data_IF_448847013686
#
_entry.id   IF_448847013686
#
_cell.length_a   1.000
_cell.length_b   1.000
_cell.length_c   1.000
_cell.angle_alpha   90.00
_cell.angle_beta   90.00
_cell.angle_gamma   90.00
#
_symmetry.space_group_name_H-M   'P 1'
#
loop_
_entity.id
_entity.type
_entity.pdbx_description
1 polymer ?
#
# COMPACT_ATOMS: atom_id res chain seq x y z
N UNK A 1 -1.34 10.86 2.65
CA UNK A 1 -0.91 10.95 1.87
C UNK A 1 0.73 11.14 1.84
N UNK A 2 1.74 10.20 1.41
CA UNK A 2 2.99 9.94 1.52
C UNK A 2 3.48 10.94 0.02
N UNK A 3 4.89 11.41 0.04
CA UNK A 3 5.51 12.08 -1.28
C UNK A 3 4.77 10.93 -2.59
N UNK A 4 5.45 9.96 -2.44
CA UNK A 4 5.15 8.52 -3.44
C UNK A 4 3.84 8.69 -4.19
N UNK A 5 3.07 8.82 -3.27
CA UNK A 5 1.38 9.07 -3.59
C UNK A 5 1.29 10.68 -4.24
N UNK A 6 1.14 11.37 -3.51
CA UNK A 6 1.80 12.85 -4.45
C UNK A 6 2.55 13.10 -5.91
N UNK A 7 3.60 12.27 -6.10
CA UNK A 7 4.15 12.21 -7.39
C UNK A 7 2.91 11.29 -8.01
N UNK A 8 2.76 10.06 -7.64
CA UNK A 8 1.97 9.22 -8.69
C UNK A 8 0.84 9.71 -9.03
N UNK A 9 0.08 10.24 -8.02
CA UNK A 9 -1.13 10.78 -8.18
C UNK A 9 -1.02 11.95 -9.75
N UNK A 10 -0.02 12.68 -9.16
CA UNK A 10 0.43 14.15 -10.36
C UNK A 10 0.56 13.46 -11.59
N UNK A 11 1.18 12.27 -11.56
CA UNK A 11 1.70 11.91 -13.19
C UNK A 11 0.73 10.87 -13.70
N UNK A 12 -0.55 10.58 -13.15
CA UNK A 12 -1.58 9.66 -13.35
C UNK A 12 -2.38 10.58 -13.71
N UNK A 13 -2.58 12.20 -13.38
CA UNK A 13 -3.43 13.04 -13.79
C UNK A 13 -2.72 13.79 -15.23
N UNK A 14 -1.39 13.47 -15.51
CA UNK A 14 -0.55 14.11 -16.47
C UNK A 14 -0.66 12.96 -18.09
N UNK A 15 -1.52 11.92 -17.07
CA UNK A 15 -2.23 10.58 -18.07
C UNK A 15 -3.39 10.98 -18.34
N UNK A 16 -4.06 11.53 -17.87
CA UNK A 16 -5.56 11.83 -18.13
C UNK A 16 -6.70 10.86 -17.07
N UNK A 17 -6.05 10.14 -16.19
CA UNK A 17 -6.40 9.28 -15.06
C UNK A 17 -6.27 9.99 -13.53
N UNK A 18 -7.20 9.58 -13.34
CA UNK A 18 -7.84 10.41 -11.53
C UNK A 18 -7.45 9.68 -10.61
N UNK A 19 -7.34 7.70 -11.29
CA UNK A 19 -7.56 7.02 -9.95
C UNK A 19 -6.51 6.07 -10.68
N UNK A 20 -6.48 4.76 -9.73
CA UNK A 20 -5.51 3.72 -10.19
C UNK A 20 -6.47 2.94 -10.47
N UNK A 21 -6.12 1.37 -11.24
CA UNK A 21 -7.50 0.41 -11.36
C UNK A 21 -7.55 -0.23 -10.13
N UNK A 22 -6.47 -0.39 -9.50
CA UNK A 22 -7.07 -1.22 -7.88
C UNK A 22 -7.83 -0.21 -7.11
N UNK A 23 -7.81 1.46 -6.95
CA UNK A 23 -8.79 2.07 -5.97
C UNK A 23 -9.99 2.05 -6.65
N UNK A 24 -10.19 2.22 -8.05
CA UNK A 24 -11.25 1.95 -8.63
C UNK A 24 -12.29 0.83 -8.28
N UNK A 25 -11.37 -0.65 -8.28
CA UNK A 25 -11.96 -1.56 -8.15
C UNK A 25 -12.72 -1.99 -6.59
N UNK A 26 -12.40 -1.40 -5.54
CA UNK A 26 -12.14 -1.21 -4.45
C UNK A 26 -13.36 -0.13 -4.00
N UNK A 27 -13.59 0.75 -4.80
CA UNK A 27 -13.93 1.86 -4.43
C UNK A 27 -15.73 1.37 -4.96
N UNK A 28 -15.65 0.86 -6.16
CA UNK A 28 -16.69 0.24 -6.82
C UNK A 28 -17.57 -1.01 -6.14
N UNK A 29 -16.71 -1.96 -5.19
CA UNK A 29 -16.23 -3.41 -4.38
C UNK A 29 -17.10 -2.67 -2.90
N UNK A 30 -17.00 -1.00 -2.90
CA UNK A 30 -17.30 -0.79 -1.25
C UNK A 30 -19.04 0.02 -1.41
N UNK A 31 -19.45 0.24 -2.52
CA UNK A 31 -20.81 1.00 -2.56
C UNK A 31 -21.77 -0.35 -1.76
N UNK A 32 -22.43 0.50 -1.08
CA UNK A 32 -23.52 0.81 -0.02
C UNK A 32 -22.84 -0.37 1.01
N UNK A 33 -21.04 -0.81 1.10
CA UNK A 33 -20.90 -1.09 2.31
C UNK A 33 -21.12 -0.18 3.50
N UNK A 34 -21.00 -0.43 5.02
CA UNK A 34 -21.25 0.21 5.69
C UNK A 34 -19.77 0.61 5.80
N UNK A 35 -19.22 2.16 6.63
CA UNK A 35 -18.07 2.66 6.79
C UNK A 35 -17.11 1.40 7.75
N UNK A 36 -17.51 1.27 8.68
CA UNK A 36 -16.84 -0.26 9.80
C UNK A 36 -16.36 -0.98 9.22
N UNK A 37 -17.53 -1.50 8.04
CA UNK A 37 -16.70 -2.65 7.88
C UNK A 37 -16.11 -2.64 6.87
N UNK A 38 -15.96 -0.93 5.74
CA UNK A 38 -15.13 -0.68 4.82
C UNK A 38 -13.83 -0.68 5.51
N UNK A 39 -13.73 0.18 6.34
CA UNK A 39 -12.77 0.24 7.41
C UNK A 39 -11.79 -1.01 7.68
N UNK A 40 -12.42 -2.11 8.03
CA UNK A 40 -12.13 -3.69 8.19
C UNK A 40 -11.37 -4.29 7.61
N UNK A 41 -12.30 -4.16 6.08
CA UNK A 41 -11.56 -5.08 4.88
C UNK A 41 -10.63 -4.72 4.38
N UNK A 42 -10.66 -3.37 4.04
CA UNK A 42 -9.85 -2.46 2.72
C UNK A 42 -8.45 -1.63 3.71
N UNK A 43 -8.42 -1.44 5.36
CA UNK A 43 -7.70 -0.99 5.85
C UNK A 43 -7.02 -1.80 6.33
N UNK A 44 -7.98 -2.14 7.84
CA UNK A 44 -7.42 -3.58 8.62
C UNK A 44 -7.03 -4.08 8.74
N UNK A 45 -7.53 -5.02 8.05
CA UNK A 45 -7.03 -6.61 7.93
C UNK A 45 -5.81 -6.57 6.58
N UNK A 46 -5.94 -5.85 5.31
CA UNK A 46 -4.64 -5.67 4.60
C UNK A 46 -3.66 -5.35 4.67
N UNK A 47 -3.42 -4.38 6.18
CA UNK A 47 -2.45 -3.54 6.23
C UNK A 47 -1.67 -5.20 7.28
N UNK A 48 -2.08 -5.53 7.94
CA UNK A 48 -1.93 -6.84 9.09
C UNK A 48 -1.38 -8.06 8.10
N UNK A 49 -2.46 -8.39 7.01
CA UNK A 49 -1.70 -9.37 6.67
C UNK A 49 -0.82 -9.57 5.50
N UNK A 50 -0.72 -8.62 4.42
CA UNK A 50 -0.07 -7.86 3.62
C UNK A 50 1.49 -7.90 4.22
N UNK A 51 2.26 -7.11 5.61
CA UNK A 51 2.88 -6.81 6.26
C UNK A 51 3.59 -7.78 6.49
N UNK A 52 2.44 -8.54 7.56
CA UNK A 52 3.40 -9.87 7.90
C UNK A 52 3.31 -11.33 6.75
N UNK A 53 3.09 -11.51 5.43
CA UNK A 53 3.38 -12.18 4.51
C UNK A 53 4.63 -11.49 3.55
N UNK A 54 4.61 -9.86 3.62
CA UNK A 54 5.55 -9.55 2.70
C UNK A 54 6.56 -9.54 3.39
N UNK A 55 6.47 -8.76 4.99
CA UNK A 55 7.90 -8.69 5.71
C UNK A 55 8.49 -9.41 6.51
N UNK A 56 7.27 -9.82 7.38
CA UNK A 56 7.16 -10.99 8.42
C UNK A 56 8.01 -12.43 8.00
N UNK A 57 7.18 -12.92 6.32
CA UNK A 57 7.86 -14.06 6.32
C UNK A 57 8.72 -13.69 4.84
N UNK A 58 8.01 -13.16 3.36
CA UNK A 58 9.18 -13.64 2.67
C UNK A 58 10.51 -12.25 2.92
N UNK A 59 10.27 -11.23 3.30
CA UNK A 59 11.50 -10.01 3.42
C UNK A 59 12.23 -10.90 4.51
N UNK A 60 11.99 -11.53 5.71
CA UNK A 60 12.70 -11.74 7.13
C UNK A 60 13.78 -13.03 6.48
N UNK A 61 12.76 -14.03 6.12
CA UNK A 61 13.19 -14.98 5.69
C UNK A 61 14.01 -15.54 4.43
N UNK A 62 13.48 -14.95 3.24
CA UNK A 62 14.65 -15.22 2.02
C UNK A 62 15.94 -13.80 2.11
N UNK A 63 15.71 -12.57 2.49
CA UNK A 63 16.59 -11.65 2.25
C UNK A 63 17.56 -11.22 3.96
N UNK A 64 17.49 -11.49 4.80
CA UNK A 64 17.85 -11.32 6.26
C UNK A 64 19.45 -11.17 5.86
N UNK A 65 20.07 -11.23 5.06
CA UNK A 65 21.91 -11.15 4.88
C UNK A 65 21.66 -10.34 3.88
N UNK A 66 21.02 -10.21 3.22
CA UNK A 66 20.76 -9.39 1.54
C UNK A 66 20.01 -8.03 1.75
N UNK A 67 19.75 -7.32 3.09
CA UNK A 67 18.90 -6.39 3.22
C UNK A 67 18.73 -5.43 1.99
N UNK A 68 19.26 -4.63 1.25
CA UNK A 68 19.09 -3.77 0.23
C UNK A 68 18.55 -4.66 -1.23
N UNK A 69 18.60 -5.81 -1.53
CA UNK A 69 17.83 -6.52 -2.51
C UNK A 69 16.61 -6.77 -2.17
N UNK A 70 16.72 -7.39 -0.50
CA UNK A 70 15.39 -7.88 0.06
C UNK A 70 14.06 -6.68 0.00
N UNK A 71 14.58 -5.18 -0.14
CA UNK A 71 14.27 -4.24 0.22
C UNK A 71 13.36 -3.77 -1.02
N UNK A 72 14.60 -3.83 -2.04
CA UNK A 72 14.11 -3.47 -3.37
C UNK A 72 13.11 -4.52 -3.92
N UNK A 73 13.40 -5.77 -3.88
CA UNK A 73 12.22 -7.42 -4.34
C UNK A 73 10.86 -6.99 -4.07
N UNK A 74 11.24 -6.77 -2.45
CA UNK A 74 9.64 -6.86 -1.24
C UNK A 74 9.03 -6.04 -1.68
N UNK A 75 9.39 -4.61 -1.95
CA UNK A 75 8.90 -3.35 -2.70
C UNK A 75 8.03 -3.53 -4.05
N UNK A 76 8.77 -4.25 -5.08
CA UNK A 76 8.40 -4.36 -6.16
C UNK A 76 7.21 -5.26 -6.29
N UNK A 77 7.23 -6.61 -5.49
CA UNK A 77 6.64 -7.45 -5.41
C UNK A 77 5.29 -6.83 -4.95
N UNK A 78 5.58 -6.01 -3.77
CA UNK A 78 4.21 -5.30 -2.91
C UNK A 78 3.16 -4.42 -4.28
N UNK A 79 4.26 -3.41 -5.12
CA UNK A 79 3.55 -2.78 -6.05
C UNK A 79 3.11 -4.14 -6.92
N UNK A 80 3.51 -4.85 -7.82
CA UNK A 80 2.96 -5.78 -8.78
C UNK A 80 1.58 -6.54 -8.58
N UNK A 81 1.59 -7.18 -6.64
CA UNK A 81 0.25 -7.28 -6.20
C UNK A 81 -0.64 -6.49 -6.35
N UNK A 82 -1.02 -4.86 -6.36
CA UNK A 82 -1.59 -4.09 -6.26
C UNK A 82 -1.90 -3.70 -7.92
N UNK A 83 -1.54 -4.79 -8.95
CA UNK A 83 -2.00 -5.01 -10.28
C UNK A 83 -2.09 -3.62 -11.04
N UNK A 84 -0.66 -2.67 -10.79
CA UNK A 84 -0.51 -1.65 -11.67
C UNK A 84 -0.59 -1.81 -12.87
N UNK A 85 -1.69 -0.76 -13.65
CA UNK A 85 -1.68 -0.74 -14.83
C UNK A 85 -0.57 0.78 -15.96
N UNK A 86 0.11 1.48 -15.10
CA UNK A 86 0.84 2.12 -15.33
C UNK A 86 1.85 2.77 -14.13
N UNK A 87 3.05 3.33 -14.90
CA UNK A 87 4.29 3.15 -14.02
C UNK A 87 3.77 4.30 -13.15
N UNK A 88 2.87 5.38 -12.85
CA UNK A 88 1.95 6.29 -11.74
C UNK A 88 1.77 5.36 -10.51
N UNK A 89 1.27 4.39 -11.23
CA UNK A 89 0.12 3.30 -9.91
C UNK A 89 1.46 2.35 -9.52
N UNK A 90 2.33 2.03 -10.44
CA UNK A 90 3.45 1.65 -9.93
C UNK A 90 4.39 1.73 -8.81
N UNK A 91 3.89 3.39 -9.01
CA UNK A 91 5.08 4.54 -8.18
C UNK A 91 4.60 4.65 -6.67
N UNK A 92 3.18 4.53 -6.62
CA UNK A 92 2.25 5.12 -5.57
C UNK A 92 2.39 3.07 -4.76
N UNK A 93 1.87 2.43 -5.21
CA UNK A 93 2.16 1.21 -4.53
C UNK A 93 3.58 0.52 -4.29
N UNK A 94 4.52 0.24 -5.21
CA UNK A 94 5.30 0.04 -4.66
C UNK A 94 6.47 1.02 -4.22
N UNK A 95 6.14 2.76 -4.14
CA UNK A 95 6.47 3.26 -3.14
C UNK A 95 6.17 3.34 -1.17
N UNK A 96 5.10 2.81 -1.38
CA UNK A 96 4.41 2.57 -0.10
C UNK A 96 5.34 1.57 0.39
N UNK A 97 5.26 0.39 -0.78
CA UNK A 97 6.05 -1.10 0.07
C UNK A 97 7.60 -0.96 0.29
N UNK A 98 8.25 0.54 -0.29
CA UNK A 98 9.27 0.62 0.19
C UNK A 98 9.54 1.29 1.37
N UNK A 99 8.43 2.60 1.85
CA UNK A 99 8.62 2.84 2.49
C UNK A 99 8.15 2.10 3.93
N UNK A 100 7.13 0.74 3.96
CA UNK A 100 6.85 -0.35 4.81
C UNK A 100 8.43 -1.08 5.24
N UNK A 101 9.11 -1.35 3.69
CA UNK A 101 9.98 -2.03 3.89
C UNK A 101 11.20 -1.97 4.83
N UNK A 102 11.60 -0.49 4.60
CA UNK A 102 12.75 0.08 5.40
C UNK A 102 12.10 0.32 6.87
N UNK A 103 11.09 0.96 6.90
CA UNK A 103 10.47 0.48 8.28
C UNK A 103 10.35 -0.38 8.87
N UNK A 104 10.23 -1.90 8.33
CA UNK A 104 10.46 -2.43 8.90
C UNK A 104 12.10 -3.20 9.24
N UNK A 105 13.18 -3.05 7.86
CA UNK A 105 14.22 -3.60 8.23
C UNK A 105 14.64 -2.65 9.76
N UNK A 106 14.91 -1.04 9.42
CA UNK A 106 15.26 -0.63 10.66
C UNK A 106 14.76 -0.48 11.88
N UNK A 107 13.61 -0.94 12.08
CA UNK A 107 13.20 -1.29 13.05
C UNK A 107 13.02 -2.63 14.31
N UNK A 108 12.72 -3.55 13.02
CA UNK A 108 12.83 -5.04 13.25
C UNK A 108 11.76 -5.38 13.86
N UNK A 109 10.50 -4.62 14.12
CA UNK A 109 9.08 -4.86 14.52
C UNK A 109 8.17 -4.35 13.16
N UNK A 110 6.84 -5.34 13.10
CA UNK A 110 5.95 -5.82 12.03
C UNK A 110 5.22 -4.20 12.58
N UNK A 111 5.08 -4.08 14.03
CA UNK A 111 3.94 -3.26 14.33
C UNK A 111 4.48 -1.77 13.70
N UNK A 112 5.13 -1.33 13.08
CA UNK A 112 5.24 0.13 12.41
C UNK A 112 5.04 0.12 10.92
N UNK A 113 5.54 -0.87 10.26
CA UNK A 113 5.13 -1.29 9.00
C UNK A 113 3.31 -1.18 8.84
N UNK A 114 2.48 -1.88 10.13
CA UNK A 114 1.16 -2.09 9.97
C UNK A 114 0.43 -0.83 10.08
N UNK A 115 1.28 0.01 11.53
CA UNK A 115 0.78 1.18 11.87
C UNK A 115 0.30 1.96 10.45
N UNK A 116 1.27 2.16 10.24
CA UNK A 116 1.62 3.24 8.46
C UNK A 116 0.71 2.83 7.73
N UNK A 117 0.87 1.49 7.30
CA UNK A 117 0.21 1.28 6.03
C UNK A 117 -1.33 1.24 6.78
N UNK A 118 -2.01 0.76 7.87
CA UNK A 118 -3.54 1.28 8.64
C UNK A 118 -3.85 2.32 7.83
N UNK A 119 -2.86 3.55 8.75
CA UNK A 119 -3.13 4.77 8.57
C UNK A 119 -3.76 5.24 7.10
N UNK A 120 -2.79 5.04 6.63
CA UNK A 120 -2.67 5.56 5.03
C UNK A 120 -4.32 5.19 4.77
N UNK A 121 -4.14 3.54 4.68
CA UNK A 121 -5.33 2.93 4.15
C UNK A 121 -6.65 3.54 4.83
N UNK A 122 -6.81 3.89 6.25
CA UNK A 122 -7.99 4.00 6.74
C UNK A 122 -8.14 5.53 6.29
N UNK A 123 -7.32 6.41 6.00
CA UNK A 123 -7.22 7.87 5.60
C UNK A 123 -7.88 7.74 4.18
N UNK A 124 -7.33 6.89 3.13
CA UNK A 124 -8.28 6.87 1.86
C UNK A 124 -9.81 6.20 1.95
N UNK A 125 -10.05 5.05 3.34
CA UNK A 125 -11.54 5.09 3.48
C UNK A 125 -12.26 5.84 4.08
N UNK A 126 -11.32 6.84 4.83
CA UNK A 126 -12.26 7.94 5.40
C UNK A 126 -12.95 9.23 4.38
N UNK A 127 -11.33 9.25 3.60
CA UNK A 127 -11.71 10.10 2.20
C UNK A 127 -12.65 9.99 1.29
N UNK A 128 -12.94 8.34 1.35
CA UNK A 128 -14.15 7.58 0.63
C UNK A 128 -15.85 8.08 0.78
N UNK A 129 -15.39 7.88 2.27
CA UNK A 129 -16.91 8.51 2.47
C UNK A 129 -17.42 9.41 3.20
N UNK A 130 -16.32 9.71 3.38
CA UNK A 130 -17.12 11.63 4.15
C UNK A 130 -16.65 12.84 3.17
N UNK A 131 -15.52 13.02 2.17
CA UNK A 131 -14.81 13.36 1.32
C UNK A 131 -14.86 13.51 -0.27
N UNK A 132 -15.82 12.25 -0.54
CA UNK A 132 -16.38 12.47 -1.92
C UNK A 132 -17.45 13.47 -2.35
#
# INVERSE_FOLDING_TARGET
MQLTDMLGFYLLELQGATTTANDASIIESLKGVPFGLALLTTAFLPAIAEEVILRGYFFKKLFGSQAVVGIIVSSLLFGALHGPTELASWLIYGGGGLIFCVLYHKTGYLIYPIAVHFINNAWSVVALYYFQ
#
